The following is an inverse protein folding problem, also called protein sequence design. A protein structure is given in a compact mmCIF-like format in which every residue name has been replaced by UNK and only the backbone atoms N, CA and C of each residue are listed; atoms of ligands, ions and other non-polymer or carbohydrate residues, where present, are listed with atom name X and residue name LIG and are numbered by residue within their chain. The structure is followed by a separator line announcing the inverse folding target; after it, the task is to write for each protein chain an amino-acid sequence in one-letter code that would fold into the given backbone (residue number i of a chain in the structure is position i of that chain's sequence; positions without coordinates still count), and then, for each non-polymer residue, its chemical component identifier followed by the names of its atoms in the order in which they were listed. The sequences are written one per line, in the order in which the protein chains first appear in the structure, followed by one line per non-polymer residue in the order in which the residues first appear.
data_IF_016571704030
#
_entry.id   IF_016571704030
#
_cell.length_a   1.000
_cell.length_b   1.000
_cell.length_c   1.000
_cell.angle_alpha   90.00
_cell.angle_beta   90.00
_cell.angle_gamma   90.00
#
_symmetry.space_group_name_H-M   'P 1'
#
loop_
_entity.id
_entity.type
_entity.pdbx_description
1 polymer ?
#
# COMPACT_ATOMS: atom_id res chain seq x y z
N UNK A 1 -5.46 20.26 -5.84
CA UNK A 1 -5.71 20.50 -4.09
C UNK A 1 -4.19 20.61 -3.64
N UNK A 2 -4.45 21.42 -2.93
CA UNK A 2 -2.65 21.17 -2.57
C UNK A 2 -3.19 20.74 -0.81
N UNK A 3 -2.78 19.53 -0.74
CA UNK A 3 -3.32 19.15 1.02
C UNK A 3 -2.14 19.36 1.93
N UNK A 4 -1.29 19.78 1.77
CA UNK A 4 0.37 20.32 2.08
C UNK A 4 -0.31 21.50 2.85
N UNK A 5 -0.76 22.51 2.55
CA UNK A 5 -1.26 23.68 2.75
C UNK A 5 -2.39 23.84 3.29
N UNK A 6 -3.44 22.82 3.29
CA UNK A 6 -5.07 22.35 4.47
C UNK A 6 -4.23 22.41 5.40
N UNK A 7 -3.41 21.00 5.49
CA UNK A 7 -2.81 20.90 6.76
C UNK A 7 -2.11 21.68 7.34
N UNK A 8 -1.43 23.06 6.91
CA UNK A 8 -0.84 23.98 7.49
C UNK A 8 -1.93 25.10 8.18
N UNK A 9 -3.32 25.20 7.08
CA UNK A 9 -3.97 26.18 8.11
C UNK A 9 -5.22 25.05 9.21
N UNK A 10 -5.34 24.26 9.02
CA UNK A 10 -5.74 22.93 10.11
C UNK A 10 -4.94 23.68 11.62
N UNK A 11 -3.37 22.99 11.01
CA UNK A 11 -2.49 23.21 12.07
C UNK A 11 -2.54 24.59 12.92
N UNK A 12 -2.62 25.63 12.20
CA UNK A 12 -3.00 26.85 12.37
C UNK A 12 -4.43 26.77 13.49
N UNK A 13 -5.16 26.71 12.55
CA UNK A 13 -6.38 26.54 13.39
C UNK A 13 -6.39 26.19 14.88
N UNK A 14 -5.93 24.80 14.84
CA UNK A 14 -5.48 24.22 16.29
C UNK A 14 -4.53 24.66 17.16
N UNK A 15 -3.47 25.36 16.51
CA UNK A 15 -3.17 26.16 17.76
C UNK A 15 -3.74 27.48 18.35
N UNK A 16 -4.42 28.09 17.61
CA UNK A 16 -5.61 28.87 18.14
C UNK A 16 -6.26 28.37 19.17
N UNK A 17 -7.33 27.46 18.90
CA UNK A 17 -8.16 26.88 19.96
C UNK A 17 -7.38 26.34 21.11
N UNK A 18 -6.40 25.62 20.83
CA UNK A 18 -5.22 25.34 22.22
C UNK A 18 -4.47 26.57 22.99
N UNK A 19 -4.38 28.01 22.27
CA UNK A 19 -4.15 28.62 23.02
C UNK A 19 -5.63 29.56 23.73
N UNK A 20 -6.55 29.17 23.28
CA UNK A 20 -7.47 29.56 23.96
C UNK A 20 -7.93 29.33 25.42
N UNK A 21 -7.94 30.53 26.41
CA UNK A 21 -8.70 30.09 27.27
C UNK A 21 -9.85 29.18 27.65
N UNK A 22 -10.77 29.40 27.18
CA UNK A 22 -12.13 28.74 26.83
C UNK A 22 -11.56 26.93 26.27
N UNK A 23 -12.14 26.14 27.30
CA UNK A 23 -11.60 24.62 27.21
C UNK A 23 -12.63 23.80 26.31
N UNK A 24 -13.65 24.57 26.53
CA UNK A 24 -14.64 23.67 25.29
C UNK A 24 -14.57 23.98 23.64
N UNK A 25 -13.47 24.89 23.55
CA UNK A 25 -12.58 25.19 22.29
C UNK A 25 -11.47 23.60 22.02
N UNK A 26 -11.47 23.13 22.93
CA UNK A 26 -10.03 21.85 23.06
C UNK A 26 -10.76 21.13 22.02
N UNK A 27 -12.32 20.91 22.25
CA UNK A 27 -12.57 20.11 20.76
C UNK A 27 -12.60 20.34 19.22
N UNK A 28 -12.51 21.40 19.14
CA UNK A 28 -12.03 22.05 17.93
C UNK A 28 -10.57 22.12 17.87
N UNK A 29 -9.95 22.08 18.26
CA UNK A 29 -8.39 21.77 18.69
C UNK A 29 -7.98 20.26 17.78
N UNK A 30 -8.99 19.37 18.31
CA UNK A 30 -9.13 17.46 18.25
C UNK A 30 -9.18 17.85 17.04
N UNK A 31 -10.32 18.42 16.17
CA UNK A 31 -10.72 17.58 14.63
C UNK A 31 -9.92 18.53 13.56
N UNK A 32 -9.21 20.09 14.04
CA UNK A 32 -8.41 20.73 13.07
C UNK A 32 -6.72 19.50 13.17
N UNK A 33 -6.69 19.33 14.46
CA UNK A 33 -5.86 18.36 14.36
C UNK A 33 -5.32 16.50 13.71
N UNK A 34 -6.86 16.40 13.66
CA UNK A 34 -7.39 15.22 12.48
C UNK A 34 -7.03 15.56 11.32
N UNK A 35 -7.65 16.61 10.78
CA UNK A 35 -7.80 17.18 9.44
C UNK A 35 -6.48 17.57 9.40
N UNK A 36 -5.35 18.06 9.76
CA UNK A 36 -4.30 17.94 9.22
C UNK A 36 -3.13 16.77 9.56
N UNK A 37 -3.64 16.04 9.96
CA UNK A 37 -2.98 14.56 10.28
C UNK A 37 -3.93 13.76 8.62
N UNK A 38 -5.35 13.65 7.80
CA UNK A 38 -5.92 13.46 6.97
C UNK A 38 -5.05 13.74 6.17
N UNK A 39 -5.19 15.38 5.75
CA UNK A 39 -4.44 16.46 4.79
C UNK A 39 -2.61 15.71 4.27
N UNK A 40 -2.24 15.57 5.40
CA UNK A 40 -0.83 14.80 5.32
C UNK A 40 -0.63 13.96 4.69
N UNK A 41 -1.20 12.60 5.31
CA UNK A 41 -1.38 11.77 4.58
C UNK A 41 -2.40 11.31 3.20
N UNK A 42 -2.69 12.26 2.97
CA UNK A 42 -3.75 12.22 1.63
C UNK A 42 -2.52 13.20 0.77
N UNK A 43 -1.84 13.88 0.95
CA UNK A 43 -0.16 14.52 0.32
C UNK A 43 0.32 13.60 0.20
N UNK A 44 0.75 12.98 1.10
CA UNK A 44 1.81 11.71 0.91
C UNK A 44 1.17 10.86 -0.34
N UNK A 45 -0.22 9.97 -0.50
CA UNK A 45 -1.08 9.39 -0.93
C UNK A 45 -0.68 9.68 -2.80
N UNK A 46 -0.84 10.95 -2.83
CA UNK A 46 -0.42 11.90 -4.18
C UNK A 46 0.04 11.69 -4.79
N UNK A 47 1.71 11.13 -3.89
CA UNK A 47 2.78 10.94 -4.79
C UNK A 47 3.24 9.48 -5.12
N UNK A 48 2.07 9.05 -4.66
CA UNK A 48 2.09 7.61 -5.29
C UNK A 48 0.71 7.53 -6.36
N UNK A 49 0.11 8.26 -6.97
CA UNK A 49 -0.76 8.20 -7.76
C UNK A 49 -1.18 7.49 -8.48
N UNK A 50 0.33 6.95 -9.06
CA UNK A 50 0.30 6.30 -10.56
C UNK A 50 0.76 4.76 -9.79
N UNK A 51 0.65 4.45 -8.92
CA UNK A 51 1.23 3.46 -8.19
C UNK A 51 -0.24 2.88 -7.26
N UNK A 52 -1.22 3.74 -7.25
CA UNK A 52 -2.10 3.59 -5.85
C UNK A 52 -3.42 3.25 -6.53
N UNK A 53 -4.46 1.76 -5.97
CA UNK A 53 -5.16 1.27 -6.88
C UNK A 53 -6.41 2.21 -6.46
N UNK A 54 -7.11 2.33 -7.72
CA UNK A 54 -8.30 3.55 -7.90
C UNK A 54 -9.02 3.09 -6.99
N UNK A 55 -9.62 1.70 -6.89
CA UNK A 55 -10.53 1.34 -6.31
C UNK A 55 -10.31 2.08 -4.13
N UNK A 56 -9.19 2.47 -4.31
CA UNK A 56 -8.90 2.47 -2.67
C UNK A 56 -9.29 3.99 -3.11
N UNK A 57 -9.19 4.98 -3.84
CA UNK A 57 -9.75 6.06 -3.69
C UNK A 57 -11.16 6.32 -3.37
N UNK A 58 -12.34 5.42 -3.14
CA UNK A 58 -13.19 5.50 -2.99
C UNK A 58 -13.34 5.39 -1.27
N UNK A 59 -12.42 4.78 -0.33
CA UNK A 59 -12.39 4.74 0.75
C UNK A 59 -10.73 4.89 1.26
N UNK A 60 -11.22 6.70 1.95
CA UNK A 60 -10.57 7.46 2.14
C UNK A 60 -10.14 7.52 3.80
N UNK A 61 -9.59 6.50 4.35
CA UNK A 61 -8.92 6.29 6.08
C UNK A 61 -7.68 6.67 6.45
N UNK A 62 -6.96 7.41 6.54
CA UNK A 62 -5.66 7.35 7.02
C UNK A 62 -4.54 6.13 7.12
N UNK A 63 -5.13 5.41 8.10
CA UNK A 63 -4.65 4.35 8.19
C UNK A 63 -4.38 3.20 7.48
N UNK A 64 -5.72 3.31 6.40
CA UNK A 64 -5.69 2.32 4.75
C UNK A 64 -4.76 2.84 3.90
N UNK A 65 -4.83 3.82 4.02
CA UNK A 65 -4.19 4.69 2.98
C UNK A 65 -2.73 4.69 3.50
N UNK A 66 -2.11 4.84 4.49
CA UNK A 66 -0.83 4.16 5.03
C UNK A 66 -0.50 2.83 4.93
N UNK A 67 -0.93 2.02 4.99
CA UNK A 67 -0.70 0.54 4.80
C UNK A 67 -0.80 0.31 3.31
N UNK A 68 -1.70 0.92 3.14
CA UNK A 68 -1.52 0.46 1.04
C UNK A 68 -0.19 1.17 0.37
N UNK A 69 0.31 2.68 0.93
CA UNK A 69 1.47 3.19 0.84
C UNK A 69 3.11 2.11 1.09
N UNK A 70 2.63 1.39 2.45
CA UNK A 70 4.07 0.61 2.82
C UNK A 70 3.98 -0.82 1.89
N UNK A 71 2.84 -1.22 1.41
CA UNK A 71 2.87 -1.95 0.35
C UNK A 71 3.40 -1.73 -0.63
N UNK A 72 3.53 -0.71 -1.43
CA UNK A 72 3.60 0.14 -2.61
C UNK A 72 5.48 -0.04 -2.32
N UNK A 73 5.61 0.95 -1.31
CA UNK A 73 7.15 1.08 -1.15
C UNK A 73 7.37 0.90 0.81
N UNK A 74 7.65 -0.14 1.25
CA UNK A 74 7.74 -0.26 2.67
C UNK A 74 8.51 0.33 3.05
N UNK A 75 9.57 1.56 2.92
CA UNK A 75 9.71 2.72 3.59
C UNK A 75 9.07 3.80 3.96
N UNK A 76 8.28 3.83 3.40
CA UNK A 76 7.16 5.12 3.05
C UNK A 76 6.47 5.49 4.70
N UNK A 77 6.82 4.70 5.59
CA UNK A 77 6.35 5.49 7.01
C UNK A 77 7.87 5.71 7.96
N UNK A 78 9.11 5.65 7.03
CA UNK A 78 10.21 5.97 7.87
C UNK A 78 10.94 7.89 7.36
N UNK A 79 11.62 8.30 8.63
CA UNK A 79 12.25 9.68 7.91
C UNK A 79 13.03 9.29 7.33
N UNK A 80 13.16 10.12 6.19
CA UNK A 80 14.18 9.87 5.37
C UNK A 80 15.36 11.20 4.98
N UNK A 81 16.46 11.24 4.20
CA UNK A 81 17.48 12.52 3.87
C UNK A 81 18.00 12.45 2.51
N UNK A 82 18.49 13.40 1.74
CA UNK A 82 18.60 13.30 0.41
C UNK A 82 20.05 13.80 0.30
N UNK A 83 21.03 13.40 -0.03
CA UNK A 83 22.25 14.01 -0.46
C UNK A 83 22.77 13.41 -1.63
N UNK A 84 23.67 14.40 -1.97
CA UNK A 84 24.41 14.37 -3.49
C UNK A 84 25.80 15.16 -3.31
N UNK A 85 26.71 14.15 -4.27
CA UNK A 85 28.35 14.22 -4.25
C UNK A 85 28.43 14.36 -5.72
N UNK A 86 29.40 14.60 -6.01
CA UNK A 86 29.70 15.06 -7.50
C UNK A 86 31.06 13.68 -7.88
N UNK A 87 30.43 12.79 -9.05
CA UNK A 87 31.59 11.34 -9.40
C UNK A 87 32.73 12.39 -9.76
N UNK A 88 33.94 11.75 -8.88
CA UNK A 88 35.31 11.99 -9.09
C UNK A 88 35.33 11.33 -10.98
N UNK A 89 34.72 10.55 -11.26
CA UNK A 89 35.10 9.97 -12.11
C UNK A 89 33.71 8.99 -12.93
N UNK A 90 33.35 8.71 -13.82
CA UNK A 90 31.97 8.44 -13.70
C UNK A 90 31.78 6.77 -13.81
N UNK A 91 30.94 6.88 -13.13
CA UNK A 91 30.01 5.81 -12.56
C UNK A 91 30.41 5.04 -11.28
N UNK A 92 31.63 6.21 -10.46
CA UNK A 92 31.62 5.63 -9.29
C UNK A 92 30.96 6.82 -8.08
N UNK A 93 30.70 6.03 -7.26
CA UNK A 93 29.78 7.09 -6.55
C UNK A 93 31.17 8.05 -5.96
N UNK A 94 30.60 9.35 -5.42
CA UNK A 94 31.36 10.32 -4.86
C UNK A 94 31.73 9.81 -3.64
N UNK A 95 32.78 10.16 -2.70
CA UNK A 95 33.34 9.95 -1.51
C UNK A 95 32.86 11.13 -0.57
N UNK A 96 32.86 12.13 -1.32
CA UNK A 96 31.93 12.99 -0.60
C UNK A 96 30.51 13.23 -0.51
N UNK A 97 29.66 13.34 0.31
CA UNK A 97 28.16 13.50 -0.15
C UNK A 97 27.97 14.73 0.60
N UNK A 98 27.10 15.88 -0.02
CA UNK A 98 26.33 17.04 0.51
C UNK A 98 25.29 16.58 0.87
N UNK A 99 24.98 17.20 2.18
CA UNK A 99 23.57 16.52 2.63
C UNK A 99 22.61 17.82 2.24
N UNK A 100 21.01 17.73 1.45
CA UNK A 100 20.18 18.61 1.20
C UNK A 100 19.60 18.57 1.72
N UNK A 101 18.78 17.81 2.25
CA UNK A 101 17.52 18.11 3.45
C UNK A 101 17.10 16.68 4.32
N UNK A 102 16.27 16.37 4.97
CA UNK A 102 15.84 15.72 5.48
C UNK A 102 14.21 15.92 5.20
N UNK A 103 13.04 14.59 5.34
CA UNK A 103 12.16 14.75 5.44
C UNK A 103 11.54 13.99 6.87
N UNK A 104 10.55 14.42 7.50
CA UNK A 104 10.10 14.02 8.75
C UNK A 104 8.57 13.36 7.98
N UNK A 105 8.42 11.87 8.68
CA UNK A 105 6.84 11.33 8.19
C UNK A 105 6.42 11.44 8.99
N UNK A 106 5.18 11.68 8.96
CA UNK A 106 4.08 11.10 9.57
C UNK A 106 3.60 9.51 9.63
N UNK A 107 4.14 8.97 10.75
CA UNK A 107 4.55 7.56 10.58
C UNK A 107 3.18 6.90 10.84
N UNK A 108 3.08 5.05 10.62
CA UNK A 108 2.08 4.20 10.78
C UNK A 108 1.53 4.35 12.35
N UNK A 109 3.23 4.13 12.95
CA UNK A 109 2.95 4.32 14.48
C UNK A 109 2.07 5.50 15.18
N UNK A 110 2.56 6.59 14.93
CA UNK A 110 1.99 8.09 15.06
C UNK A 110 0.71 8.06 14.66
N UNK A 111 0.25 7.09 13.45
CA UNK A 111 -1.15 7.79 13.35
C UNK A 111 -2.37 6.62 14.00
N UNK A 112 -1.39 5.52 14.17
CA UNK A 112 -1.97 4.57 15.14
C UNK A 112 -2.12 4.91 16.64
N UNK A 113 -1.23 5.92 17.00
CA UNK A 113 -1.43 6.55 18.28
C UNK A 113 -1.81 7.70 18.53
N UNK A 114 -2.33 8.48 17.53
CA UNK A 114 -2.40 9.69 17.63
C UNK A 114 -4.03 10.17 17.13
N UNK A 115 -3.97 9.25 16.10
CA UNK A 115 -5.97 9.39 15.36
C UNK A 115 -6.84 9.07 15.85
N UNK A 116 -7.35 7.45 16.54
CA UNK A 116 -7.94 7.20 16.85
C UNK A 116 -8.42 7.75 18.61
N UNK A 117 -7.19 7.96 19.35
CA UNK A 117 -7.64 8.94 19.91
C UNK A 117 -7.65 10.14 20.30
N UNK A 118 -7.68 11.19 19.27
CA UNK A 118 -7.91 12.46 18.90
C UNK A 118 -10.10 12.12 18.95
N UNK A 119 -10.55 11.44 18.21
CA UNK A 119 -11.44 10.97 17.96
C UNK A 119 -12.46 10.21 19.14
N UNK A 120 -11.14 10.07 20.13
CA UNK A 120 -12.50 10.05 21.38
C UNK A 120 -12.88 11.32 21.55
N UNK A 121 -11.86 12.25 21.79
CA UNK A 121 -12.55 13.26 22.46
C UNK A 121 -13.73 14.03 21.68
N UNK A 122 -14.46 14.17 20.71
CA UNK A 122 -15.02 14.24 19.37
C UNK A 122 -16.46 13.39 20.10
N UNK A 123 -16.43 12.41 20.90
CA UNK A 123 -17.85 11.80 20.84
C UNK A 123 -17.95 11.90 22.15
N UNK A 124 -19.50 11.89 22.40
CA UNK A 124 -20.00 11.96 23.53
C UNK A 124 -20.01 10.80 24.83
N UNK A 125 -19.45 11.13 26.06
CA UNK A 125 -19.27 10.21 27.08
C UNK A 125 -19.75 9.07 27.17
N UNK A 126 -19.51 7.69 26.78
CA UNK A 126 -20.76 6.17 26.77
C UNK A 126 -21.32 6.48 28.13
N UNK A 127 -22.35 5.15 27.89
CA UNK A 127 -23.19 5.43 29.47
C UNK A 127 -22.77 5.35 30.32
N UNK A 128 -21.25 4.59 30.48
CA UNK A 128 -20.90 3.72 31.37
C UNK A 128 -19.92 4.86 32.21
N UNK A 129 -19.33 5.42 31.83
CA UNK A 129 -18.43 7.25 32.17
C UNK A 129 -19.38 8.18 32.79
N UNK A 130 -20.72 8.17 31.98
CA UNK A 130 -21.64 9.33 32.42
C UNK A 130 -22.32 8.15 33.96
N UNK A 131 -22.34 7.16 34.20
CA UNK A 131 -23.01 6.62 35.11
C UNK A 131 -22.31 6.83 36.51
N UNK A 132 -20.63 7.25 36.07
CA UNK A 132 -19.72 7.36 36.88
C UNK A 132 -19.18 8.61 37.43
N UNK A 133 -20.01 10.02 36.93
CA UNK A 133 -19.79 11.08 37.23
C UNK A 133 -18.29 11.30 36.36
N UNK A 134 -17.45 10.63 35.47
CA UNK A 134 -16.33 11.49 35.22
C UNK A 134 -16.79 12.18 34.49
N UNK A 135 -16.07 13.19 34.71
CA UNK A 135 -15.80 14.62 33.67
C UNK A 135 -14.52 14.55 32.58
N UNK A 136 -14.49 15.53 31.75
CA UNK A 136 -13.54 15.55 30.42
C UNK A 136 -12.69 16.40 31.63
N UNK A 137 -11.25 15.43 31.67
CA UNK A 137 -10.08 16.01 32.00
C UNK A 137 -9.30 17.24 30.66
N UNK A 138 -9.59 18.70 31.03
CA UNK A 138 -9.70 19.24 29.67
C UNK A 138 -7.83 19.96 29.71
N UNK A 139 -7.11 19.43 30.84
CA UNK A 139 -6.02 19.75 31.22
C UNK A 139 -4.97 19.11 30.40
N UNK A 140 -5.03 17.38 31.13
CA UNK A 140 -4.78 16.56 29.91
C UNK A 140 -4.80 16.35 28.23
N UNK A 141 -6.13 16.76 27.66
CA UNK A 141 -6.80 16.83 26.47
C UNK A 141 -5.91 18.29 25.85
N UNK A 142 -5.43 19.42 26.34
CA UNK A 142 -4.64 20.67 25.82
C UNK A 142 -3.15 20.15 26.19
N UNK A 143 -2.89 19.60 27.19
CA UNK A 143 -1.55 19.10 27.05
C UNK A 143 -0.89 17.65 25.85
N UNK A 144 -1.93 16.99 25.64
CA UNK A 144 -1.81 16.17 24.30
C UNK A 144 -2.31 17.20 22.83
N UNK A 145 -3.15 17.57 22.71
CA UNK A 145 -3.37 18.40 21.78
C UNK A 145 -1.87 19.15 21.15
N UNK A 146 -1.18 19.87 22.25
CA UNK A 146 0.12 20.71 22.41
C UNK A 146 0.73 19.39 21.89
N UNK A 147 0.97 18.39 22.48
CA UNK A 147 2.32 17.24 21.67
C UNK A 147 2.08 17.12 20.47
N UNK A 148 0.80 17.17 20.09
CA UNK A 148 0.30 16.31 18.78
C UNK A 148 0.68 17.82 17.67
N UNK A 149 0.31 18.93 17.91
CA UNK A 149 0.36 19.97 17.34
C UNK A 149 1.96 20.02 16.91
N UNK A 150 2.84 19.78 18.01
CA UNK A 150 4.62 20.10 18.10
C UNK A 150 5.08 18.69 16.81
N UNK A 151 4.38 17.54 16.81
CA UNK A 151 4.74 16.68 16.31
C UNK A 151 4.18 16.80 14.67
N UNK A 152 3.00 17.17 14.30
CA UNK A 152 2.78 17.43 13.17
C UNK A 152 3.29 18.85 12.43
N UNK A 153 3.76 19.91 13.41
CA UNK A 153 4.67 20.44 12.99
C UNK A 153 5.75 20.08 12.63
N UNK A 154 6.19 20.13 13.07
CA UNK A 154 7.71 19.18 12.76
C UNK A 154 7.70 18.38 11.59
N UNK A 155 6.75 17.60 11.13
CA UNK A 155 6.84 16.93 10.17
C UNK A 155 6.50 18.33 8.61
N UNK A 156 5.45 19.15 8.77
CA UNK A 156 5.33 20.36 8.00
C UNK A 156 6.06 21.27 7.45
N UNK A 157 6.88 21.36 9.05
CA UNK A 157 8.26 22.36 8.66
C UNK A 157 9.41 21.58 7.98
N UNK A 158 9.26 20.03 7.61
CA UNK A 158 10.71 19.62 6.61
C UNK A 158 10.66 20.07 5.24
N UNK A 159 12.20 20.62 5.46
CA UNK A 159 12.34 21.07 3.98
C UNK A 159 11.89 20.29 2.76
N UNK A 160 12.25 19.07 2.72
CA UNK A 160 12.25 17.94 2.02
C UNK A 160 10.31 17.27 2.12
N UNK A 161 9.95 17.07 1.00
CA UNK A 161 8.63 15.99 1.57
C UNK A 161 8.02 15.71 -0.12
N UNK A 162 7.57 14.45 0.26
CA UNK A 162 6.61 13.47 -0.71
C UNK A 162 7.82 13.36 -1.91
N UNK A 163 9.11 12.90 -1.39
CA UNK A 163 10.62 12.72 -2.67
C UNK A 163 10.58 10.96 -2.73
N UNK A 164 9.94 11.07 -3.98
CA UNK A 164 9.85 9.33 -4.00
C UNK A 164 10.40 9.39 -5.10
N UNK A 165 12.06 8.33 -4.77
CA UNK A 165 12.73 7.94 -5.51
C UNK A 165 12.52 6.30 -5.78
N UNK A 166 12.38 5.77 -6.62
CA UNK A 166 12.17 4.39 -7.06
C UNK A 166 12.77 3.54 -8.84
N UNK A 167 12.73 2.35 -8.13
CA UNK A 167 13.18 1.37 -9.29
C UNK A 167 11.57 1.02 -9.79
N UNK A 168 11.49 1.13 -10.86
CA UNK A 168 10.07 0.81 -11.94
C UNK A 168 11.03 -0.45 -12.64
N UNK A 169 9.91 -1.58 -12.62
CA UNK A 169 10.27 -2.94 -13.60
C UNK A 169 9.11 -2.39 -15.05
N UNK A 170 8.85 -2.88 -16.08
CA UNK A 170 7.65 -2.02 -16.95
C UNK A 170 7.71 -3.62 -18.35
N UNK A 171 6.49 -3.70 -18.39
CA UNK A 171 6.31 -4.71 -19.74
C UNK A 171 5.12 -4.20 -20.76
N UNK A 172 4.84 -4.98 -21.41
CA UNK A 172 3.41 -4.92 -22.39
C UNK A 172 2.52 -6.08 -21.67
N UNK A 173 1.46 -5.86 -21.39
CA UNK A 173 0.30 -6.48 -20.99
C UNK A 173 0.26 -8.14 -21.92
N UNK A 174 0.92 -9.53 -21.67
CA UNK A 174 0.68 -10.19 -22.53
C UNK A 174 -0.55 -10.41 -22.72
N UNK A 175 -2.11 -10.22 -22.49
CA UNK A 175 -3.43 -10.03 -22.67
C UNK A 175 -4.12 -8.86 -23.67
N UNK A 176 -3.64 -7.23 -23.66
CA UNK A 176 -4.17 -7.03 -24.04
C UNK A 176 -3.10 -5.50 -24.43
N UNK A 177 -2.04 -5.78 -24.76
CA UNK A 177 -0.71 -5.50 -25.08
C UNK A 177 -0.69 -3.96 -24.26
N UNK A 178 -1.62 -3.42 -23.24
CA UNK A 178 -1.22 -2.11 -22.80
C UNK A 178 -0.17 -2.02 -21.75
N UNK A 179 0.65 -1.34 -21.80
CA UNK A 179 2.23 -1.16 -21.04
C UNK A 179 1.19 -1.14 -19.47
N UNK A 180 2.33 -2.22 -18.58
CA UNK A 180 2.25 -2.38 -17.26
C UNK A 180 3.73 -1.72 -16.67
N UNK A 181 3.47 -0.70 -15.32
CA UNK A 181 4.78 -0.30 -15.40
C UNK A 181 4.70 -0.49 -13.30
N UNK A 182 5.49 -1.48 -12.35
CA UNK A 182 5.16 -1.78 -11.48
C UNK A 182 6.79 -0.81 -10.13
N UNK A 183 6.74 -0.43 -9.57
CA UNK A 183 7.42 -0.40 -8.52
C UNK A 183 8.27 -1.40 -8.14
N UNK A 184 9.19 -1.65 -7.63
CA UNK A 184 10.02 -2.52 -7.17
C UNK A 184 10.93 -2.00 -5.95
N UNK A 185 10.44 -2.76 -5.17
CA UNK A 185 11.24 -2.02 -3.26
C UNK A 185 12.59 -2.42 -3.35
N UNK A 186 13.28 -1.32 -2.30
CA UNK A 186 14.76 -0.97 -3.06
C UNK A 186 15.46 -2.26 -1.70
N UNK A 187 14.07 -2.20 -0.44
CA UNK A 187 14.86 -3.18 0.38
C UNK A 187 15.23 -4.55 0.43
N UNK A 188 14.79 -5.41 -0.23
CA UNK A 188 14.50 -6.64 -0.27
C UNK A 188 14.73 -7.26 -2.09
N UNK A 189 15.92 -7.00 -2.50
CA UNK A 189 16.27 -7.70 -4.09
C UNK A 189 15.72 -8.66 -4.38
N UNK A 190 14.94 -9.49 -3.27
CA UNK A 190 14.79 -11.23 -3.50
C UNK A 190 13.58 -11.32 -3.29
N UNK A 191 12.50 -10.26 -3.31
CA UNK A 191 10.97 -10.54 -2.38
C UNK A 191 10.14 -10.45 -4.05
N UNK A 192 9.66 -11.38 -3.90
CA UNK A 192 8.45 -11.92 -5.46
C UNK A 192 7.40 -10.68 -5.03
N UNK A 193 7.25 -9.54 -6.24
CA UNK A 193 6.38 -8.97 -5.91
C UNK A 193 4.61 -9.17 -6.82
N UNK A 194 3.41 -8.61 -6.22
CA UNK A 194 2.70 -9.11 -7.18
C UNK A 194 2.07 -7.90 -8.33
N UNK A 195 1.77 -8.00 -9.49
CA UNK A 195 1.43 -7.51 -10.25
C UNK A 195 -0.24 -7.61 -11.48
N UNK A 196 -0.29 -6.24 -11.24
CA UNK A 196 -1.97 -6.28 -12.16
C UNK A 196 -2.15 -5.41 -13.67
N UNK A 197 -2.44 -5.98 -14.19
CA UNK A 197 -2.87 -5.11 -15.60
C UNK A 197 -3.83 -3.95 -14.94
N UNK A 198 -3.95 -2.83 -14.90
CA UNK A 198 -5.17 -2.32 -14.59
C UNK A 198 -5.99 -2.48 -15.62
N UNK A 199 -5.69 -2.52 -17.00
CA UNK A 199 -7.15 -2.41 -18.11
C UNK A 199 -7.49 -3.63 -17.92
N UNK A 200 -6.95 -4.95 -17.90
CA UNK A 200 -7.81 -6.16 -18.20
C UNK A 200 -7.65 -6.60 -16.80
N UNK A 201 -6.86 -7.11 -15.90
CA UNK A 201 -6.91 -7.68 -14.76
C UNK A 201 -6.35 -8.83 -14.91
N UNK A 202 -5.36 -9.03 -15.80
CA UNK A 202 -4.31 -9.74 -16.09
C UNK A 202 -3.17 -9.70 -14.79
N UNK A 203 -2.93 -10.74 -14.22
CA UNK A 203 -1.96 -10.76 -13.02
C UNK A 203 -0.83 -11.77 -13.52
N UNK A 204 0.21 -11.07 -12.74
CA UNK A 204 2.04 -11.14 -12.72
C UNK A 204 2.62 -11.61 -11.54
N UNK A 205 3.44 -12.44 -11.49
CA UNK A 205 4.20 -12.23 -10.17
C UNK A 205 5.74 -12.03 -11.12
N UNK A 206 6.51 -11.42 -10.11
CA UNK A 206 7.59 -11.06 -10.63
C UNK A 206 8.80 -11.36 -9.55
N UNK A 207 9.64 -12.34 -10.31
CA UNK A 207 10.98 -13.24 -9.62
C UNK A 207 12.11 -12.33 -9.82
N UNK A 208 12.79 -12.04 -8.75
CA UNK A 208 14.04 -11.59 -8.95
C UNK A 208 15.04 -12.55 -9.87
N UNK A 209 15.83 -11.79 -10.29
CA UNK A 209 17.54 -12.14 -10.97
C UNK A 209 18.49 -11.93 -10.03
N UNK A 210 18.39 -10.98 -9.47
CA UNK A 210 19.66 -10.52 -9.04
C UNK A 210 19.90 -8.89 -9.56
N UNK A 211 20.94 -8.25 -9.32
CA UNK A 211 21.23 -6.54 -9.45
C UNK A 211 19.93 -5.74 -10.13
N UNK A 212 18.52 -5.87 -9.01
CA UNK A 212 17.47 -5.08 -9.56
C UNK A 212 17.14 -5.50 -10.51
N UNK A 213 17.42 -6.80 -11.29
CA UNK A 213 16.54 -7.16 -12.36
C UNK A 213 15.29 -8.14 -12.06
N UNK A 214 13.89 -8.19 -12.36
CA UNK A 214 13.01 -9.14 -12.88
C UNK A 214 12.47 -9.31 -14.01
N UNK A 215 12.17 -10.36 -13.58
CA UNK A 215 11.33 -11.28 -15.02
C UNK A 215 9.77 -11.60 -14.48
N UNK A 216 9.22 -11.38 -15.67
CA UNK A 216 7.69 -11.07 -15.15
C UNK A 216 7.24 -12.66 -15.88
N UNK A 217 6.58 -13.24 -14.95
CA UNK A 217 5.57 -14.56 -15.24
C UNK A 217 3.84 -14.40 -15.32
N UNK A 218 3.60 -14.96 -16.23
CA UNK A 218 2.15 -14.63 -16.20
C UNK A 218 1.63 -15.18 -15.56
N UNK A 219 0.41 -15.31 -14.70
CA UNK A 219 -0.28 -16.07 -13.85
C UNK A 219 -1.28 -16.74 -15.24
N UNK A 220 -1.29 -17.36 -15.92
CA UNK A 220 -1.86 -18.20 -17.06
C UNK A 220 -1.30 -19.42 -17.24
N UNK A 221 -2.23 -20.41 -17.33
CA UNK A 221 -1.57 -21.88 -17.99
C UNK A 221 -2.21 -22.01 -19.13
N UNK A 222 -1.46 -22.73 -19.73
CA UNK A 222 -2.01 -23.54 -21.56
C UNK A 222 -2.56 -24.74 -20.96
N UNK A 223 -4.04 -24.65 -21.41
CA UNK A 223 -4.89 -25.83 -21.41
C UNK A 223 -5.10 -26.52 -22.63
N UNK A 224 -5.26 -27.67 -22.84
CA UNK A 224 -5.53 -28.46 -24.09
C UNK A 224 -7.16 -28.64 -24.23
N UNK A 225 -7.79 -28.19 -25.18
CA UNK A 225 -8.76 -28.75 -25.08
C UNK A 225 -9.07 -30.11 -24.75
N UNK A 226 -10.67 -30.21 -24.11
CA UNK A 226 -11.10 -31.33 -23.43
C UNK A 226 -11.65 -32.02 -24.69
N UNK A 227 -12.01 -31.75 -25.86
CA UNK A 227 -12.44 -32.35 -26.91
C UNK A 227 -10.76 -33.35 -27.68
N UNK A 228 -10.75 -34.95 -27.06
CA UNK A 228 -9.39 -35.70 -27.64
C UNK A 228 -9.00 -35.11 -29.17
N UNK A 229 -9.94 -35.16 -29.86
CA UNK A 229 -9.41 -34.88 -31.48
C UNK A 229 -8.95 -33.43 -31.30
N UNK A 230 -9.19 -32.35 -30.51
CA UNK A 230 -8.96 -30.95 -31.00
C UNK A 230 -7.64 -30.72 -29.98
N UNK A 231 -6.46 -30.65 -30.57
CA UNK A 231 -5.03 -30.56 -29.60
C UNK A 231 -4.96 -29.32 -29.17
N UNK A 232 -6.12 -28.22 -29.54
CA UNK A 232 -5.18 -26.71 -29.23
C UNK A 232 -4.91 -26.27 -28.25
N UNK A 233 -3.89 -25.84 -27.76
CA UNK A 233 -3.72 -25.18 -26.45
C UNK A 233 -3.93 -23.46 -25.94
N UNK A 234 -5.05 -23.43 -25.19
CA UNK A 234 -5.77 -22.02 -25.19
C UNK A 234 -4.98 -21.64 -23.82
N UNK A 235 -4.24 -20.19 -22.98
CA UNK A 235 -3.61 -20.24 -22.49
C UNK A 235 -5.02 -19.56 -21.40
N UNK A 236 -4.95 -19.89 -20.17
CA UNK A 236 -5.94 -19.54 -19.34
C UNK A 236 -5.64 -18.52 -18.47
N UNK A 237 -6.20 -17.24 -17.67
CA UNK A 237 -5.31 -16.74 -16.88
C UNK A 237 -6.72 -17.12 -15.21
N UNK A 238 -5.68 -17.03 -14.51
CA UNK A 238 -5.77 -18.11 -13.31
C UNK A 238 -7.52 -17.59 -12.65
N UNK A 239 -7.50 -16.33 -12.94
CA UNK A 239 -8.82 -15.00 -12.61
C UNK A 239 -9.83 -15.92 -13.65
N UNK A 240 -9.88 -16.48 -14.47
CA UNK A 240 -10.97 -17.00 -15.42
C UNK A 240 -10.96 -18.73 -14.93
N UNK A 241 -10.28 -19.54 -14.04
CA UNK A 241 -10.51 -20.85 -13.30
C UNK A 241 -11.26 -20.15 -12.20
N UNK A 242 -12.14 -21.14 -12.19
CA UNK A 242 -13.37 -21.30 -11.17
C UNK A 242 -14.29 -22.31 -11.64
N UNK A 243 -15.28 -23.05 -10.55
CA UNK A 243 -15.97 -24.06 -10.64
C UNK A 243 -17.11 -23.45 -12.18
N UNK A 244 -17.46 -24.39 -13.14
CA UNK A 244 -18.74 -24.21 -13.79
C UNK A 244 -18.43 -22.75 -15.02
N UNK A 245 -16.96 -22.34 -14.77
CA UNK A 245 -16.50 -21.44 -15.99
C UNK A 245 -16.15 -22.02 -16.98
N UNK A 246 -16.72 -21.35 -18.11
CA UNK A 246 -16.21 -21.92 -19.69
C UNK A 246 -15.80 -21.73 -20.75
N UNK A 247 -15.14 -22.02 -21.50
CA UNK A 247 -14.29 -21.54 -22.76
C UNK A 247 -14.76 -22.20 -24.07
N UNK A 248 -15.39 -21.31 -25.85
CA UNK A 248 -15.50 -22.22 -26.73
C UNK A 248 -13.93 -22.21 -27.48
N UNK A 249 -13.50 -23.34 -27.63
CA UNK A 249 -12.34 -23.60 -28.39
C UNK A 249 -12.57 -22.99 -30.07
N UNK A 250 -11.83 -21.93 -30.37
CA UNK A 250 -11.91 -21.34 -31.23
C UNK A 250 -11.66 -22.50 -32.61
N UNK A 251 -10.87 -23.65 -32.42
CA UNK A 251 -10.91 -24.25 -33.17
C UNK A 251 -11.95 -25.79 -33.69
N UNK A 252 -12.23 -26.40 -32.73
CA UNK A 252 -13.14 -27.19 -33.25
C UNK A 252 -14.70 -26.94 -32.31
N UNK A 253 -14.86 -25.19 -32.17
CA UNK A 253 -16.07 -25.11 -31.69
C UNK A 253 -16.82 -25.73 -30.26
N UNK A 254 -15.75 -26.44 -30.20
CA UNK A 254 -16.45 -27.51 -28.81
C UNK A 254 -16.17 -26.19 -27.06
N UNK A 255 -17.40 -26.25 -26.08
CA UNK A 255 -17.63 -25.72 -25.25
C UNK A 255 -16.66 -26.79 -24.02
N UNK A 256 -15.93 -26.30 -23.39
CA UNK A 256 -14.95 -26.78 -22.43
C UNK A 256 -15.17 -25.64 -20.79
N UNK A 257 -15.44 -26.81 -20.01
CA UNK A 257 -15.93 -26.12 -18.63
C UNK A 257 -15.28 -27.03 -17.77
N UNK A 258 -14.67 -26.05 -16.99
CA UNK A 258 -14.03 -26.17 -16.00
C UNK A 258 -15.06 -27.40 -14.39
N UNK A 259 -14.84 -28.03 -14.11
CA UNK A 259 -15.55 -28.98 -13.81
C UNK A 259 -14.47 -29.54 -12.23
N UNK A 260 -15.13 -29.93 -11.07
CA UNK A 260 -14.04 -30.55 -10.14
C UNK A 260 -13.90 -32.03 -10.63
N UNK A 261 -12.24 -31.56 -10.26
CA UNK A 261 -11.70 -33.53 -10.58
C UNK A 261 -10.72 -33.76 -9.17
N UNK A 262 -10.81 -34.91 -9.15
CA UNK A 262 -9.56 -35.46 -8.12
C UNK A 262 -8.52 -36.42 -8.52
N UNK A 263 -7.30 -36.04 -8.02
CA UNK A 263 -6.31 -36.63 -8.51
C UNK A 263 -5.87 -37.52 -7.19
N UNK A 264 -5.56 -39.12 -7.41
CA UNK A 264 -5.03 -39.71 -6.52
C UNK A 264 -3.77 -39.89 -6.64
N UNK A 265 -2.79 -39.70 -5.48
CA UNK A 265 -1.43 -39.67 -6.22
C UNK A 265 -0.62 -40.79 -4.80
N UNK A 266 -0.38 -42.27 -5.07
CA UNK A 266 0.32 -43.15 -4.07
C UNK A 266 1.18 -42.39 -3.48
N UNK A 267 1.42 -42.70 -2.37
CA UNK A 267 2.67 -42.74 -1.34
C UNK A 267 4.13 -43.29 -1.79
N UNK A 268 4.99 -42.52 -1.76
CA UNK A 268 6.23 -43.22 -2.92
C UNK A 268 6.53 -44.50 -2.13
N UNK A 269 5.68 -44.84 -0.28
CA UNK A 269 6.82 -46.30 0.12
C UNK A 269 5.14 -47.17 0.53
N UNK A 270 4.80 -47.31 -0.58
CA UNK A 270 3.73 -48.68 -0.54
C UNK A 270 4.79 -49.91 -1.10
N UNK A 271 4.76 -50.41 -0.06
CA UNK A 271 5.84 -52.09 -0.24
C UNK A 271 4.58 -52.68 -0.51
N UNK A 272 4.74 -53.17 -1.92
CA UNK A 272 3.92 -54.54 -1.90
C UNK A 272 4.29 -55.75 -1.37
N UNK A 273 2.98 -56.20 -0.60
CA UNK A 273 3.19 -57.64 -0.14
C UNK A 273 3.30 -58.60 -0.79
N UNK A 274 4.51 -58.91 -0.77
CA UNK A 274 4.85 -60.31 -1.51
C UNK A 274 3.52 -61.53 -1.26
N UNK A 275 2.87 -61.89 -2.19
CA UNK A 275 1.87 -62.96 -2.10
C UNK A 275 2.28 -64.75 -1.99
N UNK A 276 2.58 -65.08 -0.70
CA UNK A 276 3.01 -66.38 -0.25
C UNK A 276 1.99 -67.48 -0.86
N UNK A 277 3.00 -68.11 -2.09
CA UNK A 277 2.58 -69.31 -2.40
C UNK A 277 1.78 -70.10 -1.35
#
# INVERSE_FOLDING_TARGET
MNFRNLARKHLQAAKKQIDSPDDSNLRYAALDLRMAMEAIVYDRALSFKDEFPEREYDTWQPKKIMTILIEIEPTTDKDSSIAMGIEESTGKPSQEMKHIGSEKVLSMKILKDHYDRLGNYLHMMNLRSFQRNKTTDFERMRVRCSEIYLMIDSVLASPLFNCTLGTFSHIDCFECDKPIRKRVPSIDDDLEIEAECKNCKASYNLEPQGNGNYVWHANRQNIICGNESCKQLIPIWQREVGLGKFWVCKSCGGKNTITYGVAFEPSPNTYEPSSRQ
#
